data_IF_541037915751
#
_entry.id   IF_541037915751
#
_cell.length_a   1.000
_cell.length_b   1.000
_cell.length_c   1.000
_cell.angle_alpha   90.00
_cell.angle_beta   90.00
_cell.angle_gamma   90.00
#
_symmetry.space_group_name_H-M   'P 1'
#
loop_
_entity.id
_entity.type
_entity.pdbx_description
1 polymer ?
#
# COMPACT_ATOMS: atom_id res chain seq x y z
N UNK A 1 8.11 -10.79 12.95
CA UNK A 1 8.77 -9.60 12.18
C UNK A 1 9.83 -9.29 12.19
N UNK A 2 10.69 -9.33 10.71
CA UNK A 2 12.08 -8.34 10.92
C UNK A 2 12.14 -6.99 11.05
N UNK A 3 10.86 -6.49 9.91
CA UNK A 3 10.83 -5.26 9.89
C UNK A 3 9.70 -4.14 10.84
N UNK A 4 9.99 -3.17 11.04
CA UNK A 4 9.31 -2.14 12.23
C UNK A 4 8.34 -1.30 11.29
N UNK A 5 6.98 -0.89 11.95
CA UNK A 5 6.00 -0.53 11.15
C UNK A 5 6.13 1.04 10.60
N UNK A 6 7.46 1.63 10.81
CA UNK A 6 7.92 2.48 10.16
C UNK A 6 8.76 2.37 8.70
N UNK A 7 9.01 0.66 8.70
CA UNK A 7 9.46 0.29 7.37
C UNK A 7 8.38 -0.34 6.53
N UNK A 8 7.35 -1.12 7.01
CA UNK A 8 6.67 -1.62 6.68
C UNK A 8 5.57 -1.61 6.87
N UNK A 9 4.14 -1.51 5.96
CA UNK A 9 2.68 -1.54 6.79
C UNK A 9 1.81 -2.68 5.96
N UNK A 10 0.55 -2.84 6.47
CA UNK A 10 -0.14 -3.55 6.31
C UNK A 10 -1.38 -3.11 5.98
N UNK A 11 -2.35 -3.49 4.73
CA UNK A 11 -3.53 -3.42 4.86
C UNK A 11 -3.57 -4.66 4.50
N UNK A 12 -4.70 -5.04 5.21
CA UNK A 12 -5.34 -7.10 5.07
C UNK A 12 -6.73 -7.22 4.96
N UNK A 13 -7.37 -7.85 4.17
CA UNK A 13 -8.98 -8.28 3.53
C UNK A 13 -8.99 -9.53 3.71
N UNK A 14 -10.10 -10.09 4.80
CA UNK A 14 -10.55 -11.24 4.58
C UNK A 14 -12.24 -11.37 5.05
N UNK A 15 -12.61 -11.45 3.89
CA UNK A 15 -14.44 -11.45 3.82
C UNK A 15 -14.56 -12.90 5.11
N UNK A 16 -14.07 -14.01 4.84
CA UNK A 16 -14.34 -15.03 5.88
C UNK A 16 -13.77 -15.01 7.64
N UNK A 17 -13.21 -14.02 7.85
CA UNK A 17 -13.18 -13.71 8.87
C UNK A 17 -12.13 -14.94 9.71
N UNK A 18 -11.12 -15.68 9.25
CA UNK A 18 -10.94 -16.72 9.32
C UNK A 18 -9.37 -16.65 9.62
N UNK A 19 -8.47 -16.10 7.98
CA UNK A 19 -7.37 -16.03 8.01
C UNK A 19 -6.53 -15.47 8.73
N UNK A 20 -6.53 -13.74 8.58
CA UNK A 20 -6.18 -12.89 8.85
C UNK A 20 -6.88 -11.97 10.08
N UNK A 21 -7.88 -12.47 11.11
CA UNK A 21 -8.14 -12.07 12.34
C UNK A 21 -6.73 -12.18 13.51
N UNK A 22 -6.19 -13.35 13.57
CA UNK A 22 -5.13 -13.38 14.80
C UNK A 22 -3.79 -11.88 14.22
N UNK A 23 -3.46 -11.40 13.01
CA UNK A 23 -2.86 -10.46 13.01
C UNK A 23 -3.46 -9.25 13.69
N UNK A 24 -4.89 -8.75 13.83
CA UNK A 24 -5.39 -7.96 14.55
C UNK A 24 -4.33 -7.44 15.72
N UNK A 25 -4.08 -6.25 15.86
CA UNK A 25 -3.46 -5.40 16.97
C UNK A 25 -1.91 -5.30 16.86
N UNK A 26 -1.88 -5.88 15.55
CA UNK A 26 -0.20 -5.79 15.43
C UNK A 26 0.08 -4.05 14.69
N UNK A 27 0.69 -3.62 15.27
CA UNK A 27 1.77 -1.95 14.85
C UNK A 27 1.56 -1.80 13.67
N UNK A 28 2.29 -2.77 12.44
CA UNK A 28 2.36 -2.67 11.38
C UNK A 28 0.73 -2.69 10.57
N UNK A 29 -0.21 -2.85 11.24
CA UNK A 29 -1.85 -2.42 10.11
C UNK A 29 -2.15 -0.77 10.03
N UNK A 30 -2.53 -0.34 9.12
CA UNK A 30 -2.60 0.84 8.90
C UNK A 30 -4.04 0.76 9.80
N UNK A 31 -5.27 -0.53 9.61
CA UNK A 31 -6.54 -0.08 9.88
C UNK A 31 -6.96 -1.54 10.66
N UNK A 32 -7.56 -2.23 11.34
CA UNK A 32 -7.93 -3.46 11.48
C UNK A 32 -8.01 -3.99 10.54
N UNK A 33 -8.22 -5.50 10.41
CA UNK A 33 -8.11 -6.23 9.18
C UNK A 33 -9.43 -6.45 8.74
N UNK A 34 -9.59 -5.75 7.46
CA UNK A 34 -11.31 -5.56 6.46
C UNK A 34 -11.69 -6.89 6.20
N UNK A 35 -13.32 -6.92 6.81
CA UNK A 35 -14.35 -7.52 6.78
C UNK A 35 -15.23 -7.98 5.55
N UNK A 36 -15.61 -6.34 5.28
CA UNK A 36 -16.32 -5.86 4.67
C UNK A 36 -15.89 -5.79 2.99
N UNK A 37 -16.71 -6.06 2.04
CA UNK A 37 -16.50 -5.71 0.42
C UNK A 37 -16.36 -4.52 -0.12
N UNK A 38 -17.27 -3.85 0.53
CA UNK A 38 -17.07 -1.97 0.65
C UNK A 38 -15.90 -1.17 1.10
N UNK A 39 -15.51 -1.88 2.28
CA UNK A 39 -14.41 -1.03 2.97
C UNK A 39 -13.11 -1.63 2.46
N UNK A 40 -13.06 -3.09 1.83
CA UNK A 40 -12.13 -3.55 0.87
C UNK A 40 -11.44 -2.91 -0.05
N UNK A 41 -12.80 -2.22 -0.83
CA UNK A 41 -13.13 -1.87 -1.99
C UNK A 41 -12.30 0.19 -1.86
N UNK A 42 -12.69 0.53 -0.82
CA UNK A 42 -12.12 1.97 -0.06
C UNK A 42 -10.68 1.61 0.21
N UNK A 43 -10.45 0.70 1.13
CA UNK A 43 -8.83 0.34 1.05
C UNK A 43 -7.99 0.34 -0.11
N UNK A 44 -8.46 -0.37 -1.39
CA UNK A 44 -7.69 -0.46 -2.60
C UNK A 44 -7.95 0.57 -2.77
N UNK A 45 -8.79 1.74 -3.01
CA UNK A 45 -9.13 3.10 -3.39
C UNK A 45 -7.78 4.35 -2.41
N UNK A 46 -7.77 3.94 -1.42
CA UNK A 46 -6.81 4.51 -0.41
C UNK A 46 -5.74 4.29 -1.22
N UNK A 47 -4.89 2.99 -1.66
CA UNK A 47 -3.79 2.76 -1.61
C UNK A 47 -3.55 3.28 -3.16
N UNK A 48 -4.23 3.55 -4.17
CA UNK A 48 -4.26 4.08 -5.22
C UNK A 48 -4.01 5.74 -4.73
N UNK A 49 -4.74 6.55 -4.34
CA UNK A 49 -4.93 7.69 -3.87
C UNK A 49 -3.07 7.78 -3.00
N UNK A 50 -3.04 7.26 -2.37
CA UNK A 50 -1.78 7.28 -1.57
C UNK A 50 -0.48 7.34 -2.46
N UNK A 51 -0.50 6.05 -3.41
CA UNK A 51 0.19 5.45 -4.57
C UNK A 51 1.04 6.99 -5.13
N UNK A 52 -0.61 7.90 -5.99
CA UNK A 52 -0.16 8.99 -6.45
C UNK A 52 0.41 10.19 -5.62
N UNK A 53 -0.53 10.81 -3.93
CA UNK A 53 0.37 11.30 -3.49
C UNK A 53 2.16 11.34 -3.34
N UNK A 54 2.45 9.79 -3.50
CA UNK A 54 3.78 9.06 -3.23
C UNK A 54 4.66 10.00 -4.65
N UNK A 55 4.05 9.54 -5.68
CA UNK A 55 4.78 9.45 -7.15
C UNK A 55 4.68 11.56 -7.11
N UNK A 56 4.05 12.60 -6.43
CA UNK A 56 3.67 13.79 -6.87
C UNK A 56 5.31 14.57 -6.02
N UNK A 57 4.78 13.72 -4.43
CA UNK A 57 6.26 14.23 -3.96
C UNK A 57 7.75 13.61 -4.19
N UNK A 58 7.52 12.45 -5.06
CA UNK A 58 9.13 12.40 -5.14
C UNK A 58 9.85 13.09 -6.60
N UNK A 59 8.36 13.49 -7.34
CA UNK A 59 8.87 14.18 -8.14
C UNK A 59 9.13 15.67 -7.97
N UNK A 60 8.49 16.61 -6.87
CA UNK A 60 8.92 17.64 -5.90
C UNK A 60 10.74 17.81 -5.56
N UNK A 61 11.19 16.47 -5.15
CA UNK A 61 12.28 16.15 -4.60
C UNK A 61 13.32 15.96 -5.32
N UNK A 62 12.78 15.52 -6.76
CA UNK A 62 13.75 14.72 -7.70
C UNK A 62 13.67 13.30 -7.45
N UNK A 63 13.06 12.23 -6.86
CA UNK A 63 13.41 11.15 -6.34
C UNK A 63 12.63 10.26 -7.46
N UNK A 64 12.98 9.12 -8.32
CA UNK A 64 12.63 8.38 -9.07
C UNK A 64 11.62 7.05 -8.25
N UNK A 65 12.01 6.82 -7.11
CA UNK A 65 11.33 5.76 -6.28
C UNK A 65 11.57 5.79 -4.92
N UNK A 66 10.90 4.94 -3.93
CA UNK A 66 10.64 5.10 -2.61
C UNK A 66 12.34 5.02 -1.78
N UNK A 67 12.99 4.21 -2.76
CA UNK A 67 14.06 3.87 -1.99
C UNK A 67 15.07 5.03 -1.68
N UNK A 68 15.35 5.66 -3.17
CA UNK A 68 15.86 7.39 -3.36
C UNK A 68 15.43 8.59 -2.62
N UNK A 69 13.67 8.40 -2.43
CA UNK A 69 12.92 8.79 -1.62
C UNK A 69 13.83 9.00 0.04
N UNK A 70 13.21 7.81 0.59
CA UNK A 70 13.83 7.55 1.85
C UNK A 70 15.46 7.91 1.95
N UNK A 71 16.33 7.75 0.75
CA UNK A 71 17.53 7.40 0.96
C UNK A 71 17.83 9.45 1.36
N UNK A 72 17.12 10.28 0.40
CA UNK A 72 17.01 11.45 0.40
C UNK A 72 16.79 12.42 1.89
N UNK A 73 15.82 11.53 2.36
CA UNK A 73 14.85 12.22 4.13
C UNK A 73 16.40 11.61 4.53
N UNK A 74 16.70 10.44 5.08
CA UNK A 74 17.88 10.27 5.77
C UNK A 74 18.99 11.46 5.78
N UNK A 75 19.81 11.47 4.65
CA UNK A 75 20.24 12.70 4.67
C UNK A 75 20.18 13.90 4.65
N UNK A 76 19.06 14.44 4.49
CA UNK A 76 18.39 15.65 4.70
C UNK A 76 18.18 15.55 6.73
N UNK A 77 18.21 15.00 7.08
CA UNK A 77 17.55 14.60 8.85
C UNK A 77 19.26 14.57 9.04
N UNK A 78 19.92 14.04 8.50
CA UNK A 78 21.62 13.90 9.23
C UNK A 78 21.99 15.63 8.81
N UNK A 79 21.82 16.11 7.73
CA UNK A 79 22.29 18.03 7.52
C UNK A 79 21.46 18.80 8.37
N UNK A 80 20.71 18.36 8.81
CA UNK A 80 19.85 19.26 9.78
C UNK A 80 19.93 19.45 11.03
N UNK A 81 20.86 17.86 11.50
CA UNK A 81 21.23 17.43 12.55
C UNK A 81 22.63 17.99 13.06
N UNK A 82 23.32 17.87 11.98
CA UNK A 82 24.59 18.80 12.16
C UNK A 82 24.59 19.82 11.61
N UNK A 83 23.60 20.78 11.12
CA UNK A 83 23.69 22.18 10.75
C UNK A 83 22.85 23.40 11.68
N UNK A 84 21.97 22.65 12.64
CA UNK A 84 21.34 23.01 13.57
C UNK A 84 20.36 23.66 12.67
N UNK A 85 19.81 23.42 11.71
CA UNK A 85 18.41 23.92 10.70
C UNK A 85 17.93 22.98 10.37
N UNK A 86 16.75 23.32 10.15
CA UNK A 86 15.18 22.90 10.15
C UNK A 86 15.48 21.98 8.83
N UNK A 87 14.50 20.68 8.62
CA UNK A 87 14.35 19.79 7.92
C UNK A 87 13.24 20.22 6.62
N UNK A 88 13.49 20.16 5.51
CA UNK A 88 12.60 20.41 4.90
C UNK A 88 11.25 19.66 4.71
N UNK A 89 9.96 20.20 4.75
CA UNK A 89 9.03 19.51 5.10
C UNK A 89 8.72 18.13 4.83
N UNK A 90 8.85 18.55 3.51
CA UNK A 90 8.55 16.88 1.87
C UNK A 90 9.85 16.04 2.43
N UNK A 91 10.43 16.39 2.90
CA UNK A 91 11.61 15.24 3.70
C UNK A 91 12.08 14.89 5.48
N UNK A 92 10.45 15.56 5.74
CA UNK A 92 11.11 15.20 7.37
C UNK A 92 10.62 13.72 7.72
N UNK A 93 9.73 13.20 6.79
CA UNK A 93 9.51 11.42 7.17
C UNK A 93 9.75 10.64 6.57
N UNK A 94 10.54 9.36 6.05
CA UNK A 94 10.94 8.51 5.67
C UNK A 94 9.28 7.74 5.53
N UNK A 95 8.52 6.87 4.11
CA UNK A 95 8.01 6.61 3.77
C UNK A 95 7.96 4.70 4.44
N UNK A 96 7.16 4.47 4.77
CA UNK A 96 6.55 2.84 4.85
C UNK A 96 6.88 1.83 3.27
N UNK A 97 7.03 1.18 3.74
CA UNK A 97 6.45 0.13 2.03
C UNK A 97 5.40 0.07 2.68
N UNK A 98 4.20 -0.54 1.47
CA UNK A 98 2.53 -0.85 2.28
C UNK A 98 2.69 -1.89 1.46
N UNK A 99 1.95 -2.77 2.19
CA UNK A 99 1.72 -4.23 1.21
C UNK A 99 0.32 -4.59 1.70
N UNK A 100 -0.52 -4.51 0.23
CA UNK A 100 -2.01 -5.01 0.54
C UNK A 100 -2.61 -6.22 0.09
N UNK A 101 -3.08 -7.22 0.75
CA UNK A 101 -3.15 -8.15 0.90
C UNK A 101 -4.56 -8.57 0.81
N UNK A 102 -5.38 -9.45 -0.36
CA UNK A 102 -6.35 -9.75 -0.21
C UNK A 102 -6.85 -11.35 -0.26
N UNK A 103 -7.43 -11.32 0.84
CA UNK A 103 -7.27 -13.12 1.19
C UNK A 103 -8.30 -13.75 0.60
N UNK A 104 -9.94 -13.71 -0.23
CA UNK A 104 -10.01 -13.76 -1.47
C UNK A 104 -11.05 -12.94 -2.32
N UNK A 105 -10.32 -12.88 -3.41
CA UNK A 105 -10.81 -11.70 -4.47
C UNK A 105 -11.81 -11.99 -4.84
N UNK A 106 -12.32 -13.58 -5.29
CA UNK A 106 -13.52 -14.09 -6.03
C UNK A 106 -14.80 -12.70 -4.99
N UNK A 107 -14.68 -13.04 -3.86
CA UNK A 107 -16.18 -12.38 -3.05
C UNK A 107 -15.94 -11.03 -3.63
N UNK A 108 -14.91 -9.91 -3.67
CA UNK A 108 -14.93 -8.66 -3.75
C UNK A 108 -15.45 -8.23 -5.10
N UNK A 109 -15.10 -9.39 -5.72
CA UNK A 109 -15.76 -9.03 -7.25
C UNK A 109 -16.90 -9.32 -7.51
N UNK A 110 -17.83 -10.26 -7.04
CA UNK A 110 -18.84 -10.14 -6.84
C UNK A 110 -19.39 -9.40 -6.63
N UNK A 111 -19.56 -8.73 -5.82
CA UNK A 111 -20.11 -7.39 -4.90
C UNK A 111 -19.47 -6.11 -5.37
N UNK A 112 -18.77 -5.56 -5.41
CA UNK A 112 -17.66 -4.52 -5.95
C UNK A 112 -16.69 -4.36 -6.76
N UNK A 113 -16.88 -5.21 -7.66
CA UNK A 113 -15.78 -5.63 -9.01
C UNK A 113 -15.48 -4.48 -9.24
N UNK A 114 -15.90 -3.89 -10.54
CA UNK A 114 -15.61 -2.86 -10.97
C UNK A 114 -14.71 -1.80 -10.31
N UNK A 115 -15.11 -1.59 -8.95
CA UNK A 115 -14.16 -0.53 -8.06
C UNK A 115 -12.55 -1.54 -8.09
N UNK A 116 -12.81 -2.69 -7.77
CA UNK A 116 -11.36 -3.27 -7.07
C UNK A 116 -10.90 -3.30 -8.44
N UNK A 117 -11.46 -3.65 -9.73
CA UNK A 117 -10.44 -3.70 -10.97
C UNK A 117 -10.14 -3.01 -10.96
N UNK A 118 -10.84 -1.70 -11.07
CA UNK A 118 -9.76 -0.29 -11.08
C UNK A 118 -9.12 0.20 -10.35
N UNK A 119 -8.96 -0.02 -9.69
CA UNK A 119 -7.97 0.04 -8.35
C UNK A 119 -6.76 -0.89 -8.44
N UNK A 120 -7.12 -2.73 -8.73
CA UNK A 120 -6.14 -3.66 -8.65
C UNK A 120 -4.96 -2.85 -10.25
N UNK A 121 -5.82 -2.43 -11.26
CA UNK A 121 -4.75 -2.23 -12.70
C UNK A 121 -4.05 -0.72 -12.11
N UNK A 122 -4.82 -0.09 -11.24
CA UNK A 122 -3.97 1.64 -11.25
C UNK A 122 -2.94 0.96 -10.65
N UNK A 123 -3.00 0.03 -9.42
CA UNK A 123 -1.71 -0.47 -8.68
C UNK A 123 -0.58 -0.87 -9.91
N UNK A 124 -1.04 -1.91 -9.99
CA UNK A 124 -0.09 -3.06 -10.72
C UNK A 124 0.44 -1.74 -11.83
N UNK A 125 -0.20 -0.69 -12.48
CA UNK A 125 0.27 0.02 -13.30
C UNK A 125 1.89 0.86 -12.86
N UNK A 126 1.73 1.59 -11.38
CA UNK A 126 2.77 2.66 -10.99
C UNK A 126 3.02 2.16 -9.59
N UNK A 127 2.36 1.17 -9.00
CA UNK A 127 2.82 1.23 -7.58
C UNK A 127 4.08 0.67 -6.75
N UNK A 128 4.82 0.18 -8.15
CA UNK A 128 6.43 -0.48 -7.35
C UNK A 128 7.58 1.08 -7.34
N UNK A 129 7.15 1.89 -8.21
CA UNK A 129 8.12 3.01 -7.46
C UNK A 129 7.26 3.44 -6.42
N UNK A 130 6.39 3.79 -6.21
CA UNK A 130 5.32 4.23 -4.89
C UNK A 130 6.19 3.34 -3.68
N UNK A 131 6.87 2.20 -3.31
CA UNK A 131 6.84 0.98 -2.36
C UNK A 131 5.29 0.40 -2.21
N UNK A 132 4.61 0.31 -2.82
CA UNK A 132 3.27 -0.17 -2.19
C UNK A 132 3.41 -1.48 -3.82
N UNK A 133 2.85 -2.74 -3.02
CA UNK A 133 2.58 -4.20 -3.00
C UNK A 133 1.33 -4.58 -2.93
N UNK A 134 0.96 -5.42 -3.91
CA UNK A 134 -0.55 -6.14 -3.88
C UNK A 134 -0.22 -7.98 -3.85
N UNK A 135 -0.73 -8.25 -2.93
CA UNK A 135 -0.88 -9.45 -2.56
C UNK A 135 -2.32 -10.07 -2.85
N UNK A 136 -2.96 -10.61 -3.95
CA UNK A 136 -3.72 -11.55 -4.22
C UNK A 136 -4.07 -12.95 -4.07
N UNK A 137 -5.07 -13.46 -3.19
CA UNK A 137 -5.24 -14.86 -3.38
C UNK A 137 -6.57 -14.94 -3.89
N UNK A 138 -7.04 -16.14 -4.40
CA UNK A 138 -8.27 -17.01 -4.44
C UNK A 138 -8.38 -18.24 -4.53
N UNK A 139 -9.50 -18.68 -3.81
CA UNK A 139 -9.42 -20.81 -4.30
C UNK A 139 -10.61 -20.74 -5.47
N UNK A 140 -11.09 -19.53 -6.30
CA UNK A 140 -12.04 -19.90 -7.51
C UNK A 140 -10.99 -18.83 -8.75
N UNK A 141 -9.87 -19.41 -9.09
CA UNK A 141 -9.55 -18.59 -10.54
C UNK A 141 -10.43 -18.95 -11.83
N UNK A 142 -11.13 -18.31 -12.23
CA UNK A 142 -12.01 -18.30 -12.60
C UNK A 142 -12.23 -16.74 -13.97
N UNK A 143 -12.56 -17.16 -14.91
CA UNK A 143 -12.22 -15.84 -16.16
C UNK A 143 -13.19 -14.56 -15.42
N UNK A 144 -13.90 -14.71 -14.62
CA UNK A 144 -15.05 -13.76 -14.07
C UNK A 144 -14.26 -13.13 -12.65
N UNK A 145 -13.55 -14.10 -12.20
CA UNK A 145 -12.01 -13.94 -10.95
C UNK A 145 -10.92 -13.08 -11.65
N UNK A 146 -10.33 -13.51 -12.44
CA UNK A 146 -9.14 -12.85 -12.99
C UNK A 146 -9.38 -12.63 -14.03
N UNK A 147 -9.85 -11.17 -14.20
CA UNK A 147 -9.23 -10.56 -16.13
C UNK A 147 -8.39 -10.54 -16.17
N UNK A 148 -8.01 -10.30 -18.06
CA UNK A 148 -6.86 -10.00 -18.49
C UNK A 148 -6.16 -9.19 -18.22
N UNK A 149 -6.82 -7.97 -17.40
CA UNK A 149 -5.64 -6.83 -16.29
C UNK A 149 -4.73 -7.51 -15.58
N UNK A 150 -5.59 -8.61 -14.96
CA UNK A 150 -4.51 -8.99 -13.79
C UNK A 150 -3.82 -10.07 -14.11
N UNK A 151 -3.97 -10.63 -15.08
CA UNK A 151 -3.13 -11.86 -15.52
C UNK A 151 -1.56 -11.73 -15.91
#
# INVERSE_FOLDING_TARGET
MRATAAEVRFNMSDPKRVEFTPYNGIPHLYVPVVTEAKEAASALAWGVAEMERRLKVFTKVGARNIGQYNAKVHAALENAEAADEPVPEELATQLPYIVIIIGELADLMMNVGKEVEFSISRIAQLARAAGIHLIVATQRPSTNVVTGLIK
#
